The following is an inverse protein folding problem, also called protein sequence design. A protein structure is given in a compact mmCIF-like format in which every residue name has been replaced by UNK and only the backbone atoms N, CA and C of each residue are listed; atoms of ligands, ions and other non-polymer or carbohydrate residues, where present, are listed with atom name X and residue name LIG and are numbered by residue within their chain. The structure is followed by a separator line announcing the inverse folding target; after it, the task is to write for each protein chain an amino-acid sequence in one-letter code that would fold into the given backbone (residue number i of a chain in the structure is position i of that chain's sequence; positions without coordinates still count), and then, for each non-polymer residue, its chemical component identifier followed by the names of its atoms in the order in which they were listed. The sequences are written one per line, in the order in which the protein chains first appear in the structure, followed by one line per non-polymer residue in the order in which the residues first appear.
data_IF_189012334481
#
_entry.id   IF_189012334481
#
_cell.length_a   1.000
_cell.length_b   1.000
_cell.length_c   1.000
_cell.angle_alpha   90.00
_cell.angle_beta   90.00
_cell.angle_gamma   90.00
#
_symmetry.space_group_name_H-M   'P 1'
#
loop_
_entity.id
_entity.type
_entity.pdbx_description
1 polymer ?
#
# COMPACT_ATOMS: atom_id res chain seq x y z
N UNK A 1 5.39 -9.08 0.56
CA UNK A 1 4.69 -10.85 1.41
C UNK A 1 5.08 -11.45 0.38
N UNK A 2 5.63 -12.42 0.61
CA UNK A 2 6.05 -13.52 -0.49
C UNK A 2 5.10 -14.73 -0.04
N UNK A 3 4.59 -15.30 -0.77
CA UNK A 3 3.14 -16.33 -0.65
C UNK A 3 3.68 -17.25 -0.26
N UNK A 4 5.04 -17.91 0.17
CA UNK A 4 5.67 -18.33 1.11
C UNK A 4 5.39 -18.35 2.17
N UNK A 5 5.70 -16.98 2.99
CA UNK A 5 5.12 -16.01 4.26
C UNK A 5 3.64 -16.25 4.49
N UNK A 6 2.93 -16.49 3.56
CA UNK A 6 1.01 -16.90 3.92
C UNK A 6 0.73 -18.28 3.88
N UNK A 7 1.07 -18.83 3.08
CA UNK A 7 0.73 -20.53 3.08
C UNK A 7 1.15 -21.06 4.77
N UNK A 8 1.92 -21.27 4.92
CA UNK A 8 2.78 -22.36 5.81
C UNK A 8 1.49 -21.31 7.54
N UNK A 9 0.66 -20.67 7.06
CA UNK A 9 -0.29 -20.08 8.58
C UNK A 9 -1.57 -20.82 8.01
N UNK A 10 -1.60 -21.62 7.10
CA UNK A 10 -2.95 -22.29 6.33
C UNK A 10 -2.53 -23.57 6.15
N UNK A 11 -1.35 -24.21 6.47
CA UNK A 11 -1.18 -25.71 6.00
C UNK A 11 -1.35 -26.18 7.46
N UNK A 12 -1.86 -25.80 8.63
CA UNK A 12 -1.85 -26.24 9.47
C UNK A 12 -3.04 -27.97 9.34
N UNK A 13 -3.14 -29.06 9.25
CA UNK A 13 -3.82 -30.07 9.14
C UNK A 13 -3.93 -30.04 7.84
N UNK A 14 -3.21 -29.82 6.65
CA UNK A 14 -3.26 -29.75 5.32
C UNK A 14 -2.19 -30.70 5.39
N UNK A 15 -2.80 -31.73 4.10
CA UNK A 15 -1.72 -33.00 3.49
C UNK A 15 -1.42 -32.92 2.04
N UNK A 16 -2.37 -32.19 1.57
CA UNK A 16 -1.80 -31.70 0.24
C UNK A 16 -2.35 -30.55 -0.37
N UNK A 17 -1.95 -29.97 -1.48
CA UNK A 17 -1.82 -28.78 -2.16
C UNK A 17 -2.54 -28.89 -3.36
N UNK A 18 -3.60 -28.86 -4.29
CA UNK A 18 -4.11 -29.25 -5.45
C UNK A 18 -4.43 -27.94 -6.19
N UNK A 19 -3.38 -27.88 -7.20
CA UNK A 19 -3.30 -26.32 -8.12
C UNK A 19 -4.00 -26.68 -8.89
N UNK A 20 -4.91 -26.37 -9.04
CA UNK A 20 -6.34 -26.50 -10.18
C UNK A 20 -6.20 -24.73 -11.16
N UNK A 21 -4.73 -23.85 -11.40
CA UNK A 21 -4.81 -23.41 -12.04
C UNK A 21 -4.59 -23.83 -13.47
N UNK A 22 -4.39 -22.74 -14.20
CA UNK A 22 -4.48 -23.09 -15.91
C UNK A 22 -3.17 -24.29 -16.24
N UNK A 23 -3.33 -25.16 -17.09
CA UNK A 23 -2.71 -26.16 -17.53
C UNK A 23 -1.00 -25.58 -17.69
N UNK A 24 -1.12 -24.48 -18.30
CA UNK A 24 0.62 -24.01 -18.36
C UNK A 24 1.35 -23.32 -17.23
N UNK A 25 0.46 -23.45 -16.43
CA UNK A 25 0.76 -21.86 -15.12
C UNK A 25 1.63 -23.21 -14.44
N UNK A 26 2.62 -23.12 -13.61
CA UNK A 26 3.27 -24.05 -13.05
C UNK A 26 4.03 -22.87 -11.89
N UNK A 27 2.57 -23.47 -10.46
CA UNK A 27 3.46 -22.88 -9.17
C UNK A 27 4.45 -23.39 -8.14
N UNK A 28 4.36 -24.71 -8.51
CA UNK A 28 5.37 -25.76 -7.72
C UNK A 28 6.25 -24.68 -6.80
N UNK A 29 7.37 -24.44 -7.73
CA UNK A 29 8.74 -24.08 -7.86
C UNK A 29 8.59 -23.00 -6.82
N UNK A 30 7.50 -22.14 -6.33
CA UNK A 30 6.94 -21.04 -6.17
C UNK A 30 6.79 -21.07 -4.53
N UNK A 31 6.10 -22.00 -4.30
CA UNK A 31 4.99 -22.38 -3.13
C UNK A 31 6.03 -22.60 -2.31
N UNK A 32 7.28 -22.99 -2.14
CA UNK A 32 7.79 -23.86 -1.02
C UNK A 32 7.48 -24.41 0.50
N UNK A 33 6.78 -25.61 -0.47
CA UNK A 33 6.12 -26.52 0.35
C UNK A 33 6.88 -27.22 1.42
N UNK A 34 6.31 -27.70 2.38
CA UNK A 34 6.91 -28.02 3.55
C UNK A 34 7.02 -29.67 2.99
N UNK A 35 7.82 -30.57 3.28
CA UNK A 35 8.26 -31.57 2.57
C UNK A 35 6.96 -33.24 3.00
N UNK A 36 6.41 -32.62 4.05
CA UNK A 36 5.13 -33.22 4.75
C UNK A 36 3.50 -33.67 3.78
N UNK A 37 4.01 -32.04 3.15
CA UNK A 37 2.58 -31.22 2.09
C UNK A 37 2.89 -31.77 0.69
N UNK A 38 2.23 -32.89 0.20
CA UNK A 38 2.14 -33.44 -1.04
C UNK A 38 1.59 -32.09 -2.18
N UNK A 39 1.83 -32.12 -2.98
CA UNK A 39 1.68 -30.85 -4.24
C UNK A 39 1.23 -32.03 -5.60
N UNK A 40 0.01 -31.76 -5.94
CA UNK A 40 -0.27 -32.69 -6.94
C UNK A 40 -0.98 -31.61 -7.59
N UNK A 41 -1.20 -31.58 -9.18
CA UNK A 41 -1.80 -30.60 -9.85
C UNK A 41 -3.27 -31.54 -10.56
N UNK A 42 -4.45 -30.70 -10.68
CA UNK A 42 -5.43 -31.31 -11.03
C UNK A 42 -6.20 -30.39 -12.10
N UNK A 43 -6.56 -30.53 -13.09
CA UNK A 43 -7.60 -29.39 -13.94
C UNK A 43 -8.69 -29.21 -13.59
N UNK A 44 -9.06 -27.66 -13.79
CA UNK A 44 -10.45 -27.27 -12.93
C UNK A 44 -11.33 -28.59 -12.90
N UNK A 45 -11.46 -28.83 -14.19
CA UNK A 45 -13.05 -29.32 -14.67
C UNK A 45 -12.67 -30.77 -14.05
N UNK A 46 -11.91 -31.50 -14.06
CA UNK A 46 -11.99 -32.60 -13.30
C UNK A 46 -11.39 -32.18 -11.42
N UNK A 47 -11.14 -31.21 -11.21
CA UNK A 47 -11.38 -30.66 -9.26
C UNK A 47 -12.96 -30.48 -9.20
N UNK A 48 -13.87 -29.79 -10.57
CA UNK A 48 -15.22 -29.49 -10.18
C UNK A 48 -15.96 -30.94 -9.67
N UNK A 49 -15.39 -31.94 -9.91
CA UNK A 49 -16.02 -32.93 -9.74
C UNK A 49 -15.75 -33.69 -8.25
N UNK A 50 -14.95 -33.21 -7.93
CA UNK A 50 -13.69 -33.64 -6.94
C UNK A 50 -14.74 -33.17 -5.21
N UNK A 51 -14.29 -33.94 -4.25
CA UNK A 51 -14.82 -33.45 -3.06
C UNK A 51 -13.47 -32.80 -2.49
N UNK A 52 -13.30 -31.82 -2.07
CA UNK A 52 -12.35 -31.57 -1.06
C UNK A 52 -12.37 -30.97 0.96
N UNK A 53 -11.69 -31.52 1.36
CA UNK A 53 -11.68 -31.39 2.70
C UNK A 53 -11.10 -30.96 3.47
N UNK A 54 -11.10 -30.57 4.48
CA UNK A 54 -9.99 -29.42 5.49
C UNK A 54 -9.00 -29.99 5.17
N UNK A 55 -8.25 -31.11 5.19
CA UNK A 55 -6.52 -31.60 4.70
C UNK A 55 -6.37 -31.59 3.34
N UNK A 56 -7.31 -30.85 1.97
CA UNK A 56 -6.55 -30.48 1.06
C UNK A 56 -6.87 -29.16 1.03
N UNK A 57 -5.64 -28.47 0.28
CA UNK A 57 -5.58 -26.93 0.14
C UNK A 57 -5.76 -26.81 -1.69
N UNK A 58 -6.93 -26.31 -2.24
CA UNK A 58 -6.91 -25.91 -3.45
C UNK A 58 -6.24 -24.55 -3.62
N UNK A 59 -5.69 -24.76 -4.67
CA UNK A 59 -4.83 -23.50 -4.91
C UNK A 59 -5.58 -23.22 -6.16
N UNK A 60 -5.55 -21.94 -7.05
CA UNK A 60 -6.04 -21.27 -8.25
C UNK A 60 -5.33 -20.15 -8.10
N UNK A 61 -4.73 -19.74 -9.46
CA UNK A 61 -4.59 -18.14 -9.87
C UNK A 61 -5.53 -17.93 -10.61
N UNK A 62 -6.09 -17.04 -10.35
CA UNK A 62 -7.07 -15.96 -11.17
C UNK A 62 -6.59 -14.50 -11.75
N UNK A 63 -7.20 -14.54 -13.06
CA UNK A 63 -6.87 -12.64 -13.44
C UNK A 63 -7.47 -12.58 -14.82
N UNK A 64 -7.31 -11.41 -15.32
CA UNK A 64 -7.46 -11.15 -16.70
C UNK A 64 -7.24 -12.07 -17.81
N UNK A 65 -6.20 -12.29 -17.83
CA UNK A 65 -5.13 -13.22 -18.78
C UNK A 65 -5.97 -14.52 -18.97
N UNK A 66 -7.25 -14.77 -19.84
CA UNK A 66 -7.34 -15.78 -20.14
C UNK A 66 -6.45 -16.92 -20.16
N UNK A 67 -5.64 -16.64 -21.47
CA UNK A 67 -4.89 -17.98 -21.54
C UNK A 67 -4.04 -18.45 -20.31
N UNK A 68 -3.99 -17.49 -19.00
CA UNK A 68 -2.46 -17.96 -17.76
C UNK A 68 -3.26 -17.95 -17.02
N UNK A 69 -4.91 -17.63 -16.93
CA UNK A 69 -5.36 -17.33 -15.99
C UNK A 69 -6.84 -18.16 -15.83
N UNK A 70 -7.79 -18.39 -14.40
CA UNK A 70 -8.48 -18.97 -14.35
C UNK A 70 -9.79 -17.93 -14.15
N UNK A 71 -10.65 -18.07 -14.72
CA UNK A 71 -11.72 -17.00 -14.40
C UNK A 71 -12.75 -17.54 -12.95
N UNK A 72 -12.60 -16.61 -12.22
CA UNK A 72 -13.40 -16.48 -10.74
C UNK A 72 -14.94 -17.63 -10.76
N UNK A 73 -15.78 -17.44 -11.91
CA UNK A 73 -16.97 -18.09 -11.93
C UNK A 73 -16.95 -19.38 -12.24
N UNK A 74 -15.57 -19.74 -12.70
CA UNK A 74 -15.17 -21.51 -13.37
C UNK A 74 -14.89 -22.12 -11.76
N UNK A 75 -14.53 -21.79 -10.71
CA UNK A 75 -14.65 -21.88 -9.03
C UNK A 75 -15.70 -22.51 -8.38
N UNK A 76 -16.53 -21.22 -8.79
CA UNK A 76 -17.84 -22.08 -8.24
C UNK A 76 -17.98 -23.41 -8.14
N UNK A 77 -18.38 -24.65 -8.78
CA UNK A 77 -18.72 -25.52 -9.17
C UNK A 77 -17.72 -26.49 -7.89
N UNK A 78 -16.52 -26.13 -7.94
CA UNK A 78 -15.34 -26.86 -6.82
C UNK A 78 -15.64 -26.58 -5.58
N UNK A 79 -16.08 -24.72 -4.81
CA UNK A 79 -15.85 -24.47 -3.98
C UNK A 79 -17.23 -24.91 -3.33
N UNK A 80 -18.59 -25.15 -4.11
CA UNK A 80 -19.83 -25.69 -3.66
C UNK A 80 -19.70 -27.43 -2.98
N UNK A 81 -18.83 -27.74 -3.75
CA UNK A 81 -18.63 -29.50 -3.45
C UNK A 81 -17.79 -29.34 -2.02
N UNK A 82 -16.79 -28.36 -1.93
CA UNK A 82 -15.58 -28.63 -0.58
C UNK A 82 -16.38 -28.65 0.69
N UNK A 83 -16.14 -29.43 1.46
CA UNK A 83 -16.69 -29.54 2.66
C UNK A 83 -16.21 -28.58 4.11
N UNK A 84 -17.27 -28.23 4.75
CA UNK A 84 -17.10 -26.80 5.48
C UNK A 84 -15.96 -27.21 6.31
N UNK A 85 -15.31 -25.33 6.17
CA UNK A 85 -13.90 -25.90 7.37
C UNK A 85 -12.41 -26.25 5.90
N UNK A 86 -13.30 -26.49 4.43
CA UNK A 86 -12.16 -26.59 3.56
C UNK A 86 -11.57 -25.26 2.90
N UNK A 87 -10.23 -24.79 3.17
CA UNK A 87 -9.54 -23.57 2.75
C UNK A 87 -9.10 -23.39 1.21
N UNK A 88 -9.09 -22.57 0.67
CA UNK A 88 -8.48 -22.44 -0.53
C UNK A 88 -7.82 -21.04 -1.12
N UNK A 89 -6.34 -21.44 -1.38
CA UNK A 89 -5.71 -20.16 -1.61
C UNK A 89 -5.94 -19.44 -2.84
N UNK A 90 -6.60 -18.65 -3.52
CA UNK A 90 -6.44 -17.93 -4.70
C UNK A 90 -5.67 -16.82 -4.46
N UNK A 91 -4.74 -16.74 -6.15
CA UNK A 91 -3.45 -16.22 -6.22
C UNK A 91 -4.11 -14.91 -7.15
N UNK A 92 -4.45 -13.85 -7.30
CA UNK A 92 -4.53 -12.87 -8.02
C UNK A 92 -3.60 -12.02 -9.02
N UNK A 93 -4.24 -12.37 -10.36
CA UNK A 93 -3.28 -11.67 -11.42
C UNK A 93 -3.53 -10.53 -11.76
N UNK A 94 -4.57 -9.82 -10.88
CA UNK A 94 -5.58 -8.17 -11.44
C UNK A 94 -4.12 -7.55 -10.45
N UNK A 95 -3.85 -6.21 -11.67
CA UNK A 95 -3.62 -5.18 -10.11
C UNK A 95 -4.48 -4.70 -9.25
N UNK A 96 -3.87 -4.46 -7.97
CA UNK A 96 -4.48 -4.59 -6.77
C UNK A 96 -5.64 -2.87 -7.19
N UNK A 97 -5.14 -1.99 -8.26
CA UNK A 97 -5.74 -0.93 -8.12
C UNK A 97 -7.02 -1.50 -9.38
N UNK A 98 -7.16 -2.31 -9.85
CA UNK A 98 -7.82 -2.70 -11.25
C UNK A 98 -8.75 -3.98 -10.68
N UNK A 99 -8.70 -4.38 -9.25
CA UNK A 99 -9.15 -5.52 -8.75
C UNK A 99 -10.69 -5.33 -9.09
N UNK A 100 -11.52 -6.49 -9.70
CA UNK A 100 -12.83 -6.53 -10.46
C UNK A 100 -13.82 -7.02 -8.88
N UNK A 101 -13.89 -6.57 -8.12
CA UNK A 101 -14.60 -7.25 -6.81
C UNK A 101 -15.83 -7.39 -6.70
N UNK A 102 -16.69 -7.15 -7.79
CA UNK A 102 -18.03 -7.91 -8.58
C UNK A 102 -17.85 -9.07 -8.71
N UNK A 103 -16.88 -9.30 -9.58
CA UNK A 103 -16.73 -11.04 -9.98
C UNK A 103 -15.79 -11.95 -9.26
N UNK A 104 -15.29 -11.32 -8.04
CA UNK A 104 -14.85 -12.34 -7.15
C UNK A 104 -15.70 -12.72 -5.95
N UNK A 105 -16.34 -11.36 -5.88
CA UNK A 105 -17.45 -12.13 -4.43
C UNK A 105 -18.08 -12.91 -4.99
N UNK A 106 -18.91 -12.55 -5.86
CA UNK A 106 -20.19 -13.46 -6.31
C UNK A 106 -19.99 -15.08 -6.52
N UNK A 107 -18.75 -15.29 -7.16
CA UNK A 107 -18.40 -17.09 -7.12
C UNK A 107 -18.25 -17.62 -5.45
N UNK A 108 -17.47 -16.95 -4.67
CA UNK A 108 -17.33 -16.92 -3.03
C UNK A 108 -18.40 -17.08 -2.61
N UNK A 109 -19.23 -16.10 -2.90
CA UNK A 109 -20.74 -16.09 -2.13
C UNK A 109 -21.60 -17.32 -2.36
N UNK A 110 -21.54 -17.43 -3.13
CA UNK A 110 -22.30 -19.06 -4.62
C UNK A 110 -21.14 -19.84 -4.15
N UNK A 111 -20.20 -20.18 -3.75
CA UNK A 111 -19.32 -21.39 -3.01
C UNK A 111 -19.73 -21.28 -1.66
N UNK A 112 -20.48 -20.89 -1.27
CA UNK A 112 -20.28 -20.31 0.61
C UNK A 112 -18.79 -20.30 1.71
N UNK A 113 -18.40 -19.27 0.62
CA UNK A 113 -16.94 -19.20 1.22
C UNK A 113 -16.85 -17.78 1.80
N UNK A 114 -15.57 -17.76 2.49
CA UNK A 114 -15.80 -16.38 3.40
C UNK A 114 -14.09 -16.48 3.00
N UNK A 115 -13.83 -14.85 2.90
CA UNK A 115 -12.32 -14.06 2.89
C UNK A 115 -11.95 -14.43 3.93
N UNK A 116 -11.01 -14.89 4.57
CA UNK A 116 -10.09 -15.27 5.72
C UNK A 116 -9.16 -14.09 5.97
N UNK A 117 -8.30 -13.86 5.09
CA UNK A 117 -6.91 -12.98 4.75
C UNK A 117 -6.98 -12.82 3.41
N UNK A 118 -6.50 -11.35 3.09
CA UNK A 118 -6.05 -10.59 1.58
C UNK A 118 -5.00 -10.30 2.07
N UNK A 119 -3.90 -10.40 1.02
CA UNK A 119 -2.58 -10.49 1.30
C UNK A 119 -1.90 -9.77 0.25
N UNK A 120 -1.65 -8.74 -0.20
CA UNK A 120 -0.54 -7.92 -0.72
C UNK A 120 0.66 -8.70 -0.93
N UNK A 121 1.00 -9.33 -2.55
CA UNK A 121 2.38 -9.96 -2.80
C UNK A 121 3.20 -8.81 -3.02
N UNK A 122 4.39 -9.07 -2.91
CA UNK A 122 5.52 -8.40 -3.91
C UNK A 122 5.59 -8.56 -4.99
N UNK A 123 6.00 -8.11 -6.01
CA UNK A 123 5.90 -8.27 -7.48
C UNK A 123 7.33 -9.62 -7.75
N UNK A 124 8.31 -9.50 -6.79
CA UNK A 124 9.08 -10.38 -7.08
C UNK A 124 9.02 -11.74 -6.62
N UNK A 125 7.28 -12.10 -5.55
CA UNK A 125 7.46 -13.48 -5.53
C UNK A 125 6.79 -14.45 -6.97
N UNK A 126 5.60 -13.80 -7.20
CA UNK A 126 5.05 -14.90 -8.77
C UNK A 126 4.75 -13.46 -9.95
N UNK A 127 5.60 -13.73 -11.29
CA UNK A 127 5.10 -13.15 -12.04
C UNK A 127 3.63 -12.77 -12.39
N UNK A 128 3.59 -11.34 -12.48
CA UNK A 128 2.09 -11.41 -12.43
C UNK A 128 0.90 -11.56 -11.33
N UNK A 129 1.30 -11.71 -10.07
CA UNK A 129 0.98 -11.56 -8.91
C UNK A 129 0.75 -10.73 -8.43
N UNK A 130 -0.58 -10.08 -7.79
CA UNK A 130 -0.21 -8.86 -6.67
C UNK A 130 -1.19 -8.71 -5.36
N UNK A 131 -1.62 -10.29 -5.49
CA UNK A 131 -2.23 -10.61 -3.97
C UNK A 131 -2.76 -11.88 -3.61
N UNK A 132 -2.57 -12.41 -2.40
CA UNK A 132 -2.87 -14.09 -2.52
C UNK A 132 -4.73 -13.50 -1.40
N UNK A 133 -5.35 -14.53 -1.84
CA UNK A 133 -6.34 -14.55 -0.58
C UNK A 133 -6.78 -15.92 0.22
N UNK A 134 -6.99 -16.13 1.36
CA UNK A 134 -7.23 -16.85 1.56
C UNK A 134 -8.55 -17.28 1.91
N UNK A 135 -9.52 -18.07 1.35
CA UNK A 135 -10.99 -18.21 1.71
C UNK A 135 -11.58 -20.00 2.48
N UNK A 136 -12.22 -19.79 2.88
CA UNK A 136 -13.07 -20.70 3.29
C UNK A 136 -14.25 -21.02 3.59
N UNK A 137 -14.64 -22.40 3.48
CA UNK A 137 -15.71 -22.28 3.32
C UNK A 137 -16.94 -22.69 4.12
N UNK A 138 -17.66 -22.20 4.83
CA UNK A 138 -18.10 -22.18 5.74
C UNK A 138 -19.85 -22.11 6.24
N UNK A 139 -20.20 -22.92 6.87
CA UNK A 139 -21.93 -22.82 7.18
C UNK A 139 -22.14 -21.69 8.21
N UNK A 140 -21.48 -21.03 8.62
CA UNK A 140 -21.57 -19.85 9.69
C UNK A 140 -20.28 -18.70 9.66
N UNK A 141 -20.82 -17.81 9.51
CA UNK A 141 -19.14 -16.90 9.79
C UNK A 141 -18.58 -17.22 10.73
N UNK A 142 -16.97 -17.45 10.39
CA UNK A 142 -16.15 -17.54 11.36
C UNK A 142 -15.14 -16.38 11.45
N UNK A 143 -14.79 -15.66 12.64
CA UNK A 143 -14.16 -14.71 13.40
C UNK A 143 -12.92 -14.63 12.43
N UNK A 144 -12.71 -12.85 12.11
CA UNK A 144 -11.91 -12.43 10.78
C UNK A 144 -10.43 -12.76 11.36
N UNK A 145 -9.51 -13.09 10.61
CA UNK A 145 -7.79 -13.31 11.42
C UNK A 145 -7.84 -11.30 11.28
N UNK A 146 -7.22 -10.83 12.05
CA UNK A 146 -6.70 -9.48 11.73
C UNK A 146 -7.71 -8.06 12.94
N UNK A 147 -8.40 -9.24 13.66
CA UNK A 147 -8.37 -7.89 15.00
C UNK A 147 -8.12 -9.01 16.04
N UNK A 148 -7.81 -7.99 17.04
CA UNK A 148 -7.29 -8.42 18.73
C UNK A 148 -8.38 -9.07 18.76
N UNK A 149 -8.50 -9.91 19.98
CA UNK A 149 -8.60 -10.40 20.96
C UNK A 149 -9.89 -9.75 21.61
N UNK A 150 -10.83 -10.66 21.82
CA UNK A 150 -12.34 -9.66 23.04
C UNK A 150 -13.83 -9.42 21.68
N UNK A 151 -13.78 -10.49 21.24
CA UNK A 151 -15.45 -10.38 21.12
C UNK A 151 -15.66 -12.15 21.32
N UNK A 152 -15.73 -12.33 22.38
CA UNK A 152 -16.74 -13.07 22.94
C UNK A 152 -17.64 -13.03 23.29
N UNK A 153 -18.45 -12.22 22.50
CA UNK A 153 -20.14 -12.21 22.16
C UNK A 153 -20.75 -12.97 21.59
N UNK A 154 -21.40 -14.10 21.69
CA UNK A 154 -22.17 -14.95 20.49
C UNK A 154 -23.84 -13.70 20.58
N UNK A 155 -23.31 -13.07 19.46
CA UNK A 155 -24.95 -12.15 18.61
C UNK A 155 -25.97 -13.24 19.16
N UNK A 156 -26.27 -13.97 19.96
CA UNK A 156 -27.47 -14.28 20.03
C UNK A 156 -28.83 -13.84 18.95
N UNK A 157 -29.86 -14.35 18.04
CA UNK A 157 -30.55 -13.44 17.80
C UNK A 157 -31.60 -13.52 18.87
N UNK A 158 -31.98 -12.32 18.88
CA UNK A 158 -32.76 -11.73 20.18
C UNK A 158 -34.65 -12.35 19.50
N UNK A 159 -34.83 -13.36 20.73
CA UNK A 159 -35.87 -13.21 20.87
C UNK A 159 -36.66 -14.25 20.29
N UNK A 160 -36.52 -15.71 20.84
CA UNK A 160 -37.65 -16.68 20.70
C UNK A 160 -38.30 -16.70 22.06
N UNK A 161 -39.65 -16.31 22.04
CA UNK A 161 -40.67 -16.75 23.03
C UNK A 161 -40.75 -18.19 23.49
N UNK A 162 -41.38 -18.43 24.63
CA UNK A 162 -41.60 -19.86 24.73
C UNK A 162 -43.00 -20.44 23.86
N UNK A 163 -42.93 -20.55 22.90
CA UNK A 163 -44.10 -20.91 22.59
C UNK A 163 -44.81 -21.21 20.57
N UNK A 164 -43.62 -20.71 20.37
CA UNK A 164 -43.63 -20.53 18.44
C UNK A 164 -42.49 -21.73 18.05
N UNK A 165 -43.61 -23.00 16.93
CA UNK A 165 -43.17 -23.60 17.00
C UNK A 165 -41.82 -23.03 15.54
N UNK A 166 -41.09 -24.10 15.24
CA UNK A 166 -40.28 -23.38 14.10
C UNK A 166 -40.84 -23.76 13.03
N UNK A 167 -40.95 -22.13 11.86
CA UNK A 167 -41.59 -21.96 10.42
C UNK A 167 -40.34 -22.75 9.96
N UNK A 168 -40.70 -23.73 8.95
CA UNK A 168 -38.96 -23.93 8.06
C UNK A 168 -38.56 -23.47 6.91
N UNK A 169 -37.01 -22.44 7.97
CA UNK A 169 -35.83 -22.84 7.36
C UNK A 169 -35.73 -22.13 5.82
N UNK A 170 -36.54 -21.06 5.55
CA UNK A 170 -35.79 -20.23 3.82
C UNK A 170 -35.27 -19.08 4.31
N UNK A 171 -35.03 -18.95 5.64
CA UNK A 171 -34.59 -17.39 6.10
C UNK A 171 -32.38 -17.53 6.34
N UNK A 172 -32.11 -18.43 6.39
CA UNK A 172 -30.63 -18.87 7.31
C UNK A 172 -29.67 -18.77 6.27
N UNK A 173 -30.06 -19.60 4.94
CA UNK A 173 -29.17 -19.60 3.77
C UNK A 173 -29.45 -17.96 3.17
N UNK A 174 -30.66 -17.34 3.19
CA UNK A 174 -30.50 -16.29 2.44
C UNK A 174 -29.42 -15.03 3.12
N UNK A 175 -29.76 -15.49 5.05
CA UNK A 175 -29.15 -14.62 5.31
C UNK A 175 -27.18 -14.64 5.65
N UNK A 176 -27.11 -15.57 5.52
CA UNK A 176 -25.65 -16.28 5.25
C UNK A 176 -25.28 -15.69 3.73
N UNK A 177 -25.51 -15.63 2.64
CA UNK A 177 -25.15 -15.25 1.68
C UNK A 177 -25.06 -13.89 1.75
N UNK A 178 -26.07 -13.22 2.24
CA UNK A 178 -25.62 -11.53 2.31
C UNK A 178 -24.80 -11.24 3.43
N UNK A 179 -25.24 -11.83 4.54
CA UNK A 179 -23.61 -11.50 5.24
C UNK A 179 -22.08 -11.89 4.74
N UNK A 180 -22.04 -13.15 4.11
CA UNK A 180 -20.99 -13.44 3.31
C UNK A 180 -20.25 -12.43 2.38
N UNK A 181 -21.58 -11.50 1.47
CA UNK A 181 -21.45 -11.20 0.37
C UNK A 181 -20.50 -9.68 1.44
N UNK A 182 -21.28 -9.15 2.77
CA UNK A 182 -20.77 -7.77 3.28
C UNK A 182 -19.31 -7.96 3.56
N UNK A 183 -19.43 -9.28 4.09
CA UNK A 183 -17.91 -9.35 5.02
C UNK A 183 -16.68 -9.46 3.52
N UNK A 184 -17.39 -10.62 2.70
CA UNK A 184 -15.87 -10.80 1.68
C UNK A 184 -15.69 -9.51 1.23
N UNK A 185 -16.59 -8.68 0.81
CA UNK A 185 -16.62 -7.16 -0.07
C UNK A 185 -15.94 -5.75 0.73
N UNK A 186 -15.85 -6.28 2.41
CA UNK A 186 -15.44 -5.31 3.32
C UNK A 186 -13.61 -5.74 3.13
N UNK A 187 -13.36 -6.87 3.48
CA UNK A 187 -12.43 -7.52 3.28
C UNK A 187 -11.65 -6.99 1.88
N UNK A 188 -11.65 -7.28 0.82
CA UNK A 188 -11.41 -6.93 -0.77
C UNK A 188 -11.82 -5.54 -1.00
N UNK A 189 -12.33 -4.33 -0.27
CA UNK A 189 -12.25 -3.29 0.10
C UNK A 189 -10.87 -2.07 0.83
N UNK A 190 -10.61 -3.26 2.04
CA UNK A 190 -9.46 -3.13 2.84
C UNK A 190 -7.99 -3.27 1.86
N UNK A 191 -7.95 -4.36 1.07
CA UNK A 191 -7.07 -4.63 0.38
C UNK A 191 -6.69 -3.34 -0.50
N UNK A 192 -7.26 -2.21 -1.11
CA UNK A 192 -7.22 -1.27 -1.89
C UNK A 192 -7.05 -0.04 -0.85
N UNK A 193 -7.97 -0.20 0.47
CA UNK A 193 -7.75 1.04 1.12
C UNK A 193 -6.03 0.89 1.80
N UNK A 194 -5.72 0.38 2.64
CA UNK A 194 -4.32 -0.35 3.06
C UNK A 194 -3.14 0.48 2.06
N UNK A 195 -2.83 -0.14 0.91
CA UNK A 195 -1.83 0.21 0.35
C UNK A 195 -1.50 2.04 -0.49
N UNK A 196 -3.30 2.54 -0.65
CA UNK A 196 -3.08 3.74 -1.16
C UNK A 196 -3.41 4.37 0.39
N UNK A 197 -3.67 4.66 1.37
CA UNK A 197 -3.40 4.86 2.76
C UNK A 197 -2.13 5.32 2.94
N UNK A 198 -1.25 4.06 2.81
CA UNK A 198 0.20 4.50 2.88
C UNK A 198 1.23 5.01 1.78
N UNK A 199 0.69 4.90 0.88
CA UNK A 199 1.58 5.57 -0.49
C UNK A 199 0.93 7.06 -0.32
N UNK A 200 -0.11 7.49 0.45
CA UNK A 200 -0.42 8.82 0.60
C UNK A 200 0.22 9.99 1.86
N UNK A 201 0.38 8.74 2.74
CA UNK A 201 1.38 8.90 3.78
C UNK A 201 2.65 8.91 3.64
N UNK A 202 3.35 8.18 2.36
CA UNK A 202 4.90 8.18 1.85
C UNK A 202 5.05 9.59 1.30
N UNK A 203 4.16 9.82 0.19
CA UNK A 203 3.76 11.15 -0.55
C UNK A 203 3.98 12.60 0.44
N UNK A 204 3.18 11.88 1.30
CA UNK A 204 3.11 13.46 2.61
C UNK A 204 4.17 13.41 3.11
N UNK A 205 4.55 12.69 3.87
CA UNK A 205 5.98 12.46 4.36
C UNK A 205 7.19 13.40 3.62
N UNK A 206 7.26 12.94 2.25
CA UNK A 206 8.16 13.59 1.16
C UNK A 206 7.99 14.93 0.84
N UNK A 207 6.72 15.33 0.83
CA UNK A 207 6.38 16.68 0.33
C UNK A 207 6.58 17.60 1.51
N UNK A 208 6.36 17.09 2.71
CA UNK A 208 6.84 17.78 3.92
C UNK A 208 8.57 18.00 4.02
N UNK A 209 9.11 16.62 3.79
CA UNK A 209 10.89 17.20 3.83
C UNK A 209 11.18 18.10 2.94
N UNK A 210 10.62 18.09 1.36
CA UNK A 210 10.87 18.91 0.41
C UNK A 210 10.65 20.56 1.30
N UNK A 211 9.72 20.69 1.38
CA UNK A 211 9.14 22.06 2.11
C UNK A 211 10.03 22.36 3.51
N UNK A 212 10.73 21.57 4.05
CA UNK A 212 11.54 21.96 5.16
C UNK A 212 12.76 22.16 4.22
N UNK A 213 13.45 21.47 4.08
CA UNK A 213 14.81 21.86 2.25
C UNK A 213 14.80 22.90 2.06
N UNK A 214 13.46 23.42 1.24
CA UNK A 214 13.42 24.59 0.41
C UNK A 214 13.53 25.57 1.65
N UNK A 215 12.09 25.49 3.07
CA UNK A 215 12.96 26.27 4.19
C UNK A 215 14.00 26.56 4.67
N UNK A 216 14.89 25.98 4.73
CA UNK A 216 16.32 25.83 4.77
C UNK A 216 17.21 26.70 3.72
N UNK A 217 17.58 26.31 2.40
CA UNK A 217 17.80 27.19 1.65
C UNK A 217 17.19 28.17 1.29
N UNK A 218 16.28 28.74 1.91
CA UNK A 218 15.47 29.99 1.89
C UNK A 218 16.28 30.89 2.85
N UNK A 219 16.17 30.50 3.83
CA UNK A 219 17.62 31.19 4.88
C UNK A 219 18.55 31.23 4.49
N UNK A 220 19.53 30.37 4.20
CA UNK A 220 20.67 29.97 3.87
C UNK A 220 21.12 31.24 2.32
N UNK A 221 19.86 31.34 1.52
CA UNK A 221 20.33 32.25 0.72
C UNK A 221 19.66 33.73 1.42
N UNK A 222 19.12 33.72 1.92
CA UNK A 222 18.72 35.15 3.03
C UNK A 222 19.90 35.81 3.66
N UNK A 223 20.44 35.07 4.21
CA UNK A 223 22.14 35.14 4.98
C UNK A 223 23.12 35.35 3.87
N UNK A 224 23.09 34.87 3.07
CA UNK A 224 24.12 34.87 1.66
C UNK A 224 23.88 36.24 1.19
N UNK A 225 22.66 36.63 0.85
CA UNK A 225 22.52 37.95 0.37
C UNK A 225 22.74 39.39 1.54
N UNK A 226 22.32 38.55 2.61
CA UNK A 226 22.73 39.75 3.41
C UNK A 226 24.38 39.99 3.70
N UNK A 227 25.10 38.67 3.55
CA UNK A 227 26.55 39.29 3.92
C UNK A 227 27.18 39.91 2.50
N UNK A 228 26.48 39.45 1.39
CA UNK A 228 26.87 40.44 0.45
C UNK A 228 26.23 41.71 0.56
N UNK A 229 25.21 42.20 1.06
CA UNK A 229 24.95 43.50 1.27
C UNK A 229 26.34 43.75 2.18
N UNK A 230 26.79 43.32 3.03
CA UNK A 230 27.51 43.98 4.09
C UNK A 230 29.04 43.84 3.07
N UNK A 231 29.40 43.44 2.43
CA UNK A 231 30.36 43.48 1.72
C UNK A 231 30.29 44.61 0.81
N UNK A 232 29.26 44.59 0.16
CA UNK A 232 29.07 45.79 -0.75
C UNK A 232 29.00 47.25 -0.17
N UNK A 233 28.49 47.28 1.18
CA UNK A 233 28.62 48.86 1.63
C UNK A 233 29.61 48.72 2.55
N UNK A 234 30.93 47.59 2.38
CA UNK A 234 31.81 48.07 3.11
C UNK A 234 33.12 49.26 2.32
N UNK A 235 33.58 50.13 2.75
CA UNK A 235 34.45 51.47 1.93
C UNK A 235 35.26 50.37 1.52
N UNK A 236 35.86 49.33 1.81
CA UNK A 236 36.43 48.82 0.85
C UNK A 236 36.27 48.48 -0.11
N UNK A 237 35.57 47.53 -0.46
CA UNK A 237 34.27 47.64 -1.48
C UNK A 237 34.34 48.21 -3.04
N UNK A 238 33.50 49.58 -2.07
CA UNK A 238 33.50 50.64 -2.72
C UNK A 238 34.87 51.75 -3.43
N UNK A 239 35.59 51.53 -2.55
CA UNK A 239 37.03 52.16 -3.24
C UNK A 239 37.52 51.30 -4.53
N UNK A 240 37.82 49.83 -4.00
CA UNK A 240 38.11 49.10 -5.09
C UNK A 240 36.72 48.85 -6.16
N UNK A 241 35.75 48.98 -6.05
CA UNK A 241 34.65 49.07 -7.52
C UNK A 241 34.81 49.97 -8.20
N UNK A 242 35.28 51.78 -7.83
CA UNK A 242 35.57 52.76 -8.13
C UNK A 242 36.92 52.66 -8.55
N UNK A 243 38.03 51.84 -8.53
CA UNK A 243 38.84 51.76 -9.05
C UNK A 243 39.22 51.24 -10.22
N UNK A 244 38.43 49.84 -9.99
CA UNK A 244 37.85 48.86 -11.25
C UNK A 244 37.43 49.37 -12.25
N UNK A 245 36.30 50.35 -12.12
CA UNK A 245 35.17 51.25 -12.67
C UNK A 245 35.84 52.25 -13.95
N UNK A 246 37.07 52.88 -12.83
CA UNK A 246 37.69 53.55 -13.42
C UNK A 246 39.37 53.00 -14.29
N UNK A 247 39.72 51.52 -13.93
CA UNK A 247 40.47 51.34 -15.06
C UNK A 247 39.60 50.46 -16.05
N UNK A 248 38.38 50.27 -16.55
CA UNK A 248 37.80 49.70 -17.70
C UNK A 248 37.40 51.60 -18.69
N UNK A 249 37.00 52.74 -17.88
CA UNK A 249 36.66 53.77 -18.44
C UNK A 249 37.83 54.78 -17.95
N UNK A 250 38.94 54.61 -18.59
CA UNK A 250 40.34 55.58 -18.08
C UNK A 250 39.90 57.45 -18.17
N UNK A 251 39.17 57.61 -19.44
CA UNK A 251 38.38 59.05 -19.62
C UNK A 251 37.87 59.72 -18.43
N UNK A 252 37.27 58.81 -18.10
CA UNK A 252 35.96 59.03 -16.81
C UNK A 252 36.99 59.21 -15.45
N UNK A 253 37.55 58.28 -15.17
CA UNK A 253 38.54 57.86 -14.06
C UNK A 253 39.21 58.95 -13.62
N UNK A 254 39.99 60.03 -14.33
CA UNK A 254 40.64 61.18 -13.97
C UNK A 254 39.52 61.95 -13.25
N UNK A 255 38.00 62.33 -13.31
CA UNK A 255 37.38 63.24 -12.49
C UNK A 255 36.49 62.63 -11.66
N UNK A 256 35.80 61.72 -11.78
CA UNK A 256 35.24 60.48 -10.93
C UNK A 256 35.68 59.68 -9.47
N UNK A 257 37.23 59.22 -9.94
CA UNK A 257 38.06 58.64 -8.52
C UNK A 257 38.36 59.28 -7.60
N UNK A 258 39.04 60.85 -7.91
CA UNK A 258 39.23 61.83 -6.86
C UNK A 258 38.08 61.81 -5.96
N UNK A 259 37.32 62.52 -6.71
CA UNK A 259 35.96 62.57 -6.15
C UNK A 259 35.06 61.80 -5.19
N UNK A 260 35.20 61.15 -5.30
CA UNK A 260 34.87 59.90 -4.81
C UNK A 260 35.52 59.26 -3.83
N UNK A 261 37.08 59.51 -3.77
CA UNK A 261 37.79 59.64 -2.49
C UNK A 261 37.16 60.63 -1.48
N UNK A 262 37.21 61.85 -1.78
CA UNK A 262 37.41 62.94 -1.31
C UNK A 262 35.64 63.07 -0.44
N UNK A 263 34.96 62.41 -0.98
CA UNK A 263 33.37 61.61 -0.16
C UNK A 263 33.43 61.25 0.88
N UNK A 264 34.19 59.99 0.72
CA UNK A 264 34.81 58.75 1.92
C UNK A 264 35.51 59.24 2.80
N UNK A 265 36.44 60.20 2.68
CA UNK A 265 37.38 61.25 3.39
C UNK A 265 36.72 61.76 4.46
N UNK A 266 35.46 62.40 4.01
CA UNK A 266 34.78 63.67 4.60
C UNK A 266 33.51 62.66 5.86
N UNK A 267 33.14 61.51 5.00
CA UNK A 267 32.32 60.75 5.71
C UNK A 267 32.84 59.90 7.04
N UNK A 268 34.14 59.65 7.61
CA UNK A 268 34.94 59.26 8.32
C UNK A 268 34.94 59.84 9.63
N UNK A 269 35.05 61.08 8.75
CA UNK A 269 35.49 62.54 9.95
C UNK A 269 33.97 62.99 10.65
N UNK A 270 32.89 62.62 10.21
CA UNK A 270 31.92 63.20 11.02
C UNK A 270 31.06 62.01 11.91
N UNK A 271 31.83 60.49 11.29
CA UNK A 271 31.58 59.20 12.21
C UNK A 271 32.05 59.20 13.54
N UNK A 272 33.35 59.85 13.33
CA UNK A 272 34.12 60.29 14.81
C UNK A 272 33.57 60.87 15.31
N UNK A 273 33.02 61.87 15.41
CA UNK A 273 32.73 63.06 16.09
C UNK A 273 31.59 63.03 16.49
N UNK A 274 30.62 62.18 16.15
CA UNK A 274 29.20 61.68 17.30
C UNK A 274 29.43 60.26 17.69
N UNK A 275 30.63 60.24 18.79
CA UNK A 275 30.82 58.84 19.69
C UNK A 275 31.27 59.39 20.59
N UNK A 276 30.03 59.95 21.38
CA UNK A 276 30.27 60.76 22.66
C UNK A 276 29.88 59.41 23.75
N UNK A 277 30.59 59.31 24.94
CA UNK A 277 30.19 58.12 26.30
C UNK A 277 28.72 58.69 26.79
N UNK A 278 28.34 58.01 26.92
CA UNK A 278 27.32 58.30 27.69
C UNK A 278 26.96 57.25 28.82
N UNK A 279 27.04 57.62 29.75
CA UNK A 279 26.84 56.65 30.96
C UNK A 279 25.03 55.97 31.08
#
# INVERSE_FOLDING_TARGET
MRISEILPRYLDGVREVVDVSHPDVRLERQLRLPPEVAYRRQPLDEAAGAEFGPESLPLCLLGADSPAHTDPDALTPMLRRARPGTRAALLIGWSIEELPYHRLVGPLVAGGCQIREVSPLDRAAIRGVSAALVVERVERLAPLRGYLVDARTPVEPAGTGPGQEPEPDGGDATELTTLLRVVNEYQLADLVSRPVRRRLAELTGRVEAQERLLAERDTELREARRRLAEVESSAGFRLGSAFARGAREPARALVDVPRELARAWRGRRQRSAGRSPTE
#
